data_IF_471834395528
#
_entry.id   IF_471834395528
#
_cell.length_a   1.000
_cell.length_b   1.000
_cell.length_c   1.000
_cell.angle_alpha   90.00
_cell.angle_beta   90.00
_cell.angle_gamma   90.00
#
_symmetry.space_group_name_H-M   'P 1'
#
loop_
_entity.id
_entity.type
_entity.pdbx_description
1 polymer ?
#
# COMPACT_ATOMS: atom_id res chain seq x y z
N UNK A 1 5.33 13.40 17.83
CA UNK A 1 7.19 13.33 17.65
C UNK A 1 7.00 12.59 16.44
N UNK A 2 8.22 13.43 15.40
CA UNK A 2 7.50 13.50 13.67
C UNK A 2 9.03 12.89 13.26
N UNK A 3 8.91 12.21 12.50
CA UNK A 3 10.04 11.57 12.11
C UNK A 3 10.99 12.27 10.45
N UNK A 4 11.98 13.42 11.03
CA UNK A 4 12.95 14.26 10.07
C UNK A 4 13.46 13.00 9.24
N UNK A 5 13.83 14.00 7.65
CA UNK A 5 15.44 13.41 7.22
C UNK A 5 15.75 14.82 6.41
N UNK A 6 17.40 14.58 6.67
CA UNK A 6 17.82 15.93 6.59
C UNK A 6 18.49 15.32 4.75
N UNK A 7 18.13 16.15 3.75
CA UNK A 7 18.97 16.26 2.37
C UNK A 7 19.83 17.07 2.86
N UNK A 8 20.93 16.27 1.87
CA UNK A 8 22.63 16.96 1.25
C UNK A 8 22.42 19.11 1.33
N UNK A 9 21.25 18.62 0.78
CA UNK A 9 21.00 20.07 -0.05
C UNK A 9 19.91 20.90 1.05
N UNK A 10 19.88 20.80 2.26
CA UNK A 10 19.72 21.59 3.55
C UNK A 10 18.44 21.69 3.56
N UNK A 11 17.27 20.92 3.90
CA UNK A 11 15.99 20.83 3.97
C UNK A 11 15.50 19.95 5.18
N UNK A 12 14.97 19.78 6.23
CA UNK A 12 14.12 19.02 7.24
C UNK A 12 12.83 18.56 6.41
N UNK A 13 12.87 17.55 5.63
CA UNK A 13 11.98 16.78 4.92
C UNK A 13 10.77 16.27 6.01
N UNK A 14 9.49 16.08 5.61
CA UNK A 14 8.85 15.30 7.03
C UNK A 14 8.26 14.13 5.79
N UNK A 15 8.62 13.08 5.85
CA UNK A 15 7.92 11.88 5.51
C UNK A 15 6.64 11.70 5.76
N UNK A 16 5.66 11.71 4.55
CA UNK A 16 4.26 11.34 4.99
C UNK A 16 3.86 9.57 4.48
N UNK A 17 3.10 8.95 5.12
CA UNK A 17 2.96 7.63 4.57
C UNK A 17 1.72 7.94 4.31
N UNK A 18 1.01 7.15 3.02
CA UNK A 18 -0.49 6.85 2.70
C UNK A 18 -0.78 5.45 2.24
N UNK A 19 -1.62 5.11 3.08
CA UNK A 19 -1.55 3.43 2.51
C UNK A 19 -3.19 3.90 1.62
N UNK A 20 -2.90 2.37 0.18
CA UNK A 20 -3.43 2.61 -0.92
C UNK A 20 -3.92 1.26 -1.29
N UNK A 21 -4.96 1.22 -1.23
CA UNK A 21 -5.85 -0.34 -1.53
C UNK A 21 -6.91 -0.10 -2.60
N UNK A 22 -7.05 -1.21 -3.54
CA UNK A 22 -8.06 -1.69 -4.02
C UNK A 22 -9.24 -2.05 -3.89
N UNK A 23 -10.62 -1.78 -3.40
CA UNK A 23 -11.59 -2.04 -3.27
C UNK A 23 -12.70 -1.53 -4.27
N UNK A 24 -13.70 -2.79 -4.40
CA UNK A 24 -14.30 -2.75 -5.65
C UNK A 24 -16.01 -1.87 -5.04
N UNK A 25 -15.84 -2.72 -3.65
CA UNK A 25 -17.41 -2.33 -3.21
C UNK A 25 -16.87 -1.74 -1.37
N UNK A 26 -17.66 -0.67 -0.70
CA UNK A 26 -17.81 -0.82 0.60
C UNK A 26 -18.00 -2.12 1.57
N UNK A 27 -17.45 -2.91 1.95
CA UNK A 27 -17.39 -3.60 2.89
C UNK A 27 -17.33 -3.57 4.39
N UNK A 28 -17.11 -4.43 5.24
CA UNK A 28 -17.33 -4.01 6.50
C UNK A 28 -15.40 -4.08 6.61
N UNK A 29 -14.97 -5.33 6.12
CA UNK A 29 -13.35 -5.85 5.85
C UNK A 29 -12.33 -3.68 5.33
N UNK A 30 -13.10 -3.62 4.62
CA UNK A 30 -12.89 -1.92 4.15
C UNK A 30 -12.94 -1.10 5.13
N UNK A 31 -14.32 -0.93 5.74
CA UNK A 31 -14.95 -0.09 6.59
C UNK A 31 -13.31 -0.17 8.30
N UNK A 32 -12.91 -1.79 8.50
CA UNK A 32 -12.05 -2.10 9.63
C UNK A 32 -10.64 -1.11 8.66
N UNK A 33 -10.32 -1.67 7.68
CA UNK A 33 -8.84 -1.64 7.26
C UNK A 33 -9.06 0.20 7.52
N UNK A 34 -9.63 0.93 7.10
CA UNK A 34 -9.77 2.67 7.30
C UNK A 34 -9.97 3.06 8.46
N UNK A 35 -10.29 2.20 9.93
CA UNK A 35 -10.51 2.85 11.19
C UNK A 35 -9.23 2.23 11.68
N UNK A 36 -8.51 0.98 11.33
CA UNK A 36 -7.60 0.52 11.73
C UNK A 36 -6.36 2.06 11.39
N UNK A 37 -6.47 2.26 10.15
CA UNK A 37 -5.42 3.18 9.87
C UNK A 37 -5.05 4.18 10.07
N UNK A 38 -6.57 5.18 10.34
CA UNK A 38 -6.99 6.09 11.07
C UNK A 38 -6.62 5.92 12.48
N UNK A 39 -7.21 5.14 13.20
CA UNK A 39 -6.30 5.02 14.63
C UNK A 39 -4.82 5.12 14.78
N UNK A 40 -3.72 4.66 13.66
CA UNK A 40 -2.56 4.96 13.91
C UNK A 40 -2.08 5.94 12.99
N UNK A 41 -2.66 7.30 12.86
CA UNK A 41 -2.45 8.46 11.78
C UNK A 41 -2.33 7.91 10.76
N UNK A 42 -2.43 7.05 9.76
CA UNK A 42 -2.53 6.61 8.57
C UNK A 42 -3.54 6.76 7.90
N UNK A 43 -3.11 8.09 6.36
CA UNK A 43 -4.20 7.95 5.74
C UNK A 43 -4.20 7.35 5.08
N UNK A 44 -5.31 7.14 4.40
CA UNK A 44 -6.11 6.05 3.42
C UNK A 44 -6.18 6.61 1.90
N UNK A 45 -6.23 6.23 0.80
CA UNK A 45 -7.12 6.28 -0.39
C UNK A 45 -7.42 4.85 -1.32
N UNK A 46 -8.36 4.52 -1.59
CA UNK A 46 -9.13 3.63 -2.00
C UNK A 46 -9.82 3.88 -3.31
N UNK A 47 -8.99 2.68 -4.19
CA UNK A 47 -9.29 2.86 -5.65
C UNK A 47 -10.12 1.84 -6.38
N UNK A 48 -11.08 1.52 -6.98
CA UNK A 48 -11.68 1.00 -7.94
C UNK A 48 -13.56 1.09 -7.39
N UNK A 49 -13.66 1.78 -6.37
CA UNK A 49 -15.26 2.19 -5.91
C UNK A 49 -15.65 2.04 -7.15
N UNK A 50 -17.33 1.41 -7.19
CA UNK A 50 -17.83 1.28 -7.89
C UNK A 50 -17.50 0.95 -10.06
N UNK A 51 -16.08 0.25 -9.67
CA UNK A 51 -16.31 -0.38 -10.88
C UNK A 51 -16.00 -1.84 -10.52
N UNK A 52 -17.32 -2.30 -12.02
CA UNK A 52 -17.25 -4.01 -11.89
C UNK A 52 -16.21 -4.48 -11.67
N UNK A 53 -15.91 -5.29 -11.01
CA UNK A 53 -14.86 -6.29 -10.63
C UNK A 53 -14.92 -7.57 -11.65
N UNK A 54 -14.05 -7.50 -12.56
CA UNK A 54 -14.14 -9.09 -13.23
C UNK A 54 -13.57 -9.94 -12.11
N UNK A 55 -14.08 -11.04 -11.98
CA UNK A 55 -14.22 -11.88 -10.64
C UNK A 55 -13.21 -12.68 -11.64
N UNK A 56 -12.34 -13.14 -10.60
CA UNK A 56 -11.25 -14.56 -11.32
C UNK A 56 -12.13 -15.49 -11.00
N UNK A 57 -13.72 -15.96 -10.68
CA UNK A 57 -14.14 -16.96 -11.11
C UNK A 57 -14.49 -17.33 -12.82
N UNK A 58 -13.97 -16.28 -12.92
CA UNK A 58 -14.39 -16.53 -14.79
C UNK A 58 -12.93 -16.31 -15.50
N UNK A 59 -11.86 -16.44 -14.91
CA UNK A 59 -10.66 -16.69 -15.29
C UNK A 59 -9.98 -17.63 -15.38
N UNK A 60 -9.86 -18.65 -16.46
CA UNK A 60 -8.54 -19.92 -15.96
C UNK A 60 -6.95 -19.15 -15.83
N UNK A 61 -6.90 -18.78 -15.73
CA UNK A 61 -5.22 -17.70 -14.95
C UNK A 61 -5.21 -17.30 -13.53
N UNK A 62 -4.05 -17.45 -13.03
CA UNK A 62 -3.61 -16.64 -11.46
C UNK A 62 -4.33 -15.11 -11.71
N UNK A 63 -5.10 -14.77 -10.60
CA UNK A 63 -5.97 -13.41 -10.43
C UNK A 63 -5.45 -12.56 -10.03
N UNK A 64 -5.76 -10.92 -9.77
CA UNK A 64 -5.10 -9.62 -9.41
C UNK A 64 -4.66 -9.06 -10.26
N UNK A 65 -4.67 -9.37 -11.47
CA UNK A 65 -3.86 -8.21 -12.84
C UNK A 65 -4.52 -6.74 -12.73
N UNK A 66 -5.98 -7.05 -12.53
CA UNK A 66 -6.82 -6.11 -12.44
C UNK A 66 -6.49 -4.87 -11.29
N UNK A 67 -5.89 -5.52 -9.91
CA UNK A 67 -5.40 -4.55 -9.33
C UNK A 67 -4.45 -3.74 -9.39
N UNK A 68 -3.05 -4.56 -10.16
CA UNK A 68 -2.06 -3.89 -10.66
C UNK A 68 -2.56 -3.29 -11.26
N UNK A 69 -3.37 -3.11 -12.68
CA UNK A 69 -3.58 -1.89 -13.31
C UNK A 69 -4.05 -0.95 -12.92
N UNK A 70 -5.30 -1.09 -12.09
CA UNK A 70 -5.78 0.62 -11.63
C UNK A 70 -4.60 0.97 -10.63
N UNK A 71 -4.07 0.12 -9.39
CA UNK A 71 -2.54 0.38 -8.74
C UNK A 71 -1.69 1.68 -9.77
N UNK A 72 -0.99 0.78 -11.03
CA UNK A 72 -0.69 1.48 -11.85
C UNK A 72 -0.94 2.76 -12.38
N UNK A 73 -2.20 3.09 -12.59
CA UNK A 73 -3.04 4.15 -13.07
C UNK A 73 -2.81 5.52 -11.84
N UNK A 74 -3.37 4.69 -11.02
CA UNK A 74 -3.72 5.56 -9.34
C UNK A 74 -2.15 6.38 -9.39
N UNK A 75 -1.25 5.71 -9.36
CA UNK A 75 0.27 5.99 -9.11
C UNK A 75 0.46 7.09 -9.68
N UNK A 76 -0.02 7.85 -11.07
CA UNK A 76 -0.11 9.05 -11.22
C UNK A 76 -0.03 9.89 -10.81
N UNK A 77 -1.30 10.43 -9.62
CA UNK A 77 -1.54 11.08 -8.95
C UNK A 77 -0.39 11.67 -7.88
N UNK A 78 1.25 10.92 -7.79
CA UNK A 78 2.11 10.85 -6.51
C UNK A 78 3.17 11.20 -7.67
N UNK A 79 3.32 11.25 -8.66
CA UNK A 79 4.46 11.06 -9.35
C UNK A 79 5.65 12.28 -9.06
N UNK A 80 4.97 13.58 -8.52
CA UNK A 80 5.52 14.63 -8.20
C UNK A 80 6.32 14.82 -6.74
N UNK A 81 5.45 13.91 -5.80
CA UNK A 81 6.31 13.73 -4.42
C UNK A 81 7.09 13.27 -3.79
N UNK A 82 8.22 13.91 -3.65
CA UNK A 82 9.26 13.12 -3.37
C UNK A 82 9.24 13.51 -1.77
N UNK A 83 8.32 13.31 -0.85
CA UNK A 83 8.18 13.48 0.23
C UNK A 83 7.31 12.17 1.00
N UNK A 84 6.66 11.35 0.05
CA UNK A 84 5.75 10.48 0.39
C UNK A 84 6.15 9.17 0.35
N UNK A 85 5.91 7.88 1.25
CA UNK A 85 6.16 6.75 1.34
C UNK A 85 4.65 6.43 0.90
N UNK A 86 3.88 5.50 -0.21
CA UNK A 86 2.81 4.76 -0.58
C UNK A 86 3.27 3.23 0.29
N UNK A 87 2.64 2.67 1.04
CA UNK A 87 2.34 1.49 1.37
C UNK A 87 0.59 0.87 0.54
N UNK A 88 1.14 0.11 -0.33
CA UNK A 88 0.54 -0.26 -0.77
C UNK A 88 -0.35 -2.34 -0.14
N UNK A 89 -1.57 -2.40 0.35
CA UNK A 89 -2.35 -3.55 1.20
C UNK A 89 -3.27 -4.28 0.88
N UNK A 90 -4.12 -5.46 0.93
CA UNK A 90 -5.42 -5.64 0.52
C UNK A 90 -6.37 -5.49 1.43
N UNK A 91 -7.52 -4.64 1.11
CA UNK A 91 -8.37 -4.29 2.25
C UNK A 91 -8.70 -5.46 2.70
N UNK A 92 -9.25 -6.14 2.31
CA UNK A 92 -10.12 -7.56 2.62
C UNK A 92 -9.71 -8.42 3.93
N UNK A 93 -8.54 -8.41 3.87
CA UNK A 93 -7.62 -9.24 5.10
C UNK A 93 -6.90 -8.96 5.74
N UNK A 94 -6.38 -7.16 5.73
CA UNK A 94 -4.99 -6.79 6.25
C UNK A 94 -5.60 -5.52 7.43
N UNK A 95 -4.89 -5.26 8.25
CA UNK A 95 -5.25 -4.23 9.49
C UNK A 95 -3.81 -3.79 9.33
N UNK A 96 -4.03 -2.39 9.81
CA UNK A 96 -2.56 -1.92 10.89
C UNK A 96 -2.79 -1.66 12.22
N UNK A 97 -1.78 -2.42 13.12
CA UNK A 97 -1.02 -2.34 14.29
C UNK A 97 -0.39 -1.33 14.53
N UNK A 98 0.35 -1.01 14.12
CA UNK A 98 1.74 0.50 14.54
C UNK A 98 1.13 1.69 13.88
N UNK A 99 2.22 2.07 14.64
CA UNK A 99 1.84 3.85 14.44
C UNK A 99 2.44 3.95 12.68
N UNK A 100 1.83 5.18 12.09
CA UNK A 100 2.82 5.83 10.92
C UNK A 100 4.13 5.69 11.65
N UNK A 101 4.64 6.09 12.50
CA UNK A 101 5.94 6.93 12.85
C UNK A 101 7.07 5.16 12.68
N UNK A 102 6.20 4.29 13.23
CA UNK A 102 7.11 3.08 13.36
C UNK A 102 7.29 2.22 12.23
N UNK A 103 6.25 2.52 11.27
CA UNK A 103 6.35 2.12 9.94
C UNK A 103 6.84 2.45 9.07
N UNK A 104 7.21 3.92 9.28
CA UNK A 104 8.09 4.76 8.24
C UNK A 104 9.39 4.70 9.11
N UNK A 105 10.00 4.46 9.79
CA UNK A 105 11.37 4.08 10.48
C UNK A 105 11.59 2.63 10.45
N UNK A 106 10.66 1.92 10.13
CA UNK A 106 11.20 0.46 9.84
C UNK A 106 11.50 0.65 8.22
N UNK A 107 10.42 1.31 7.57
CA UNK A 107 10.83 1.00 5.93
C UNK A 107 12.36 1.87 5.71
N UNK A 108 12.28 2.91 6.48
CA UNK A 108 14.06 3.34 6.14
C UNK A 108 15.33 2.31 6.73
N UNK A 109 14.82 1.20 7.65
CA UNK A 109 15.91 0.75 7.59
C UNK A 109 15.93 -0.49 6.91
N UNK A 110 15.60 -0.66 5.99
CA UNK A 110 15.85 -1.48 4.78
C UNK A 110 16.70 -0.58 3.77
N UNK A 111 16.70 0.57 3.92
CA UNK A 111 17.75 1.19 3.09
C UNK A 111 17.17 0.97 1.75
N UNK A 112 15.87 1.40 0.95
CA UNK A 112 15.31 0.56 -0.36
C UNK A 112 14.50 1.26 -0.69
N UNK A 113 14.44 1.84 -2.16
CA UNK A 113 13.05 2.27 -2.18
C UNK A 113 11.84 1.86 -2.62
N UNK A 114 12.04 0.29 -2.73
CA UNK A 114 10.41 -0.13 -2.38
C UNK A 114 10.75 -1.70 -1.83
N UNK A 115 10.27 -1.64 -0.94
CA UNK A 115 9.75 -2.99 -0.20
C UNK A 115 8.58 -3.94 -0.53
N UNK A 116 9.02 -5.01 -0.60
CA UNK A 116 7.68 -5.91 -1.23
C UNK A 116 7.85 -7.06 0.50
N UNK A 117 6.88 -7.54 1.02
CA UNK A 117 6.14 -8.28 1.38
C UNK A 117 6.76 -9.63 1.50
N UNK A 118 7.05 -10.33 2.36
CA UNK A 118 7.67 -11.88 2.18
C UNK A 118 6.76 -13.05 2.13
N UNK A 119 6.92 -13.84 1.72
CA UNK A 119 6.15 -14.97 2.42
C UNK A 119 6.79 -16.20 1.91
N UNK A 120 6.48 -17.39 2.61
CA UNK A 120 7.61 -18.38 2.66
C UNK A 120 7.09 -19.44 1.77
N UNK A 121 6.03 -19.15 0.72
CA UNK A 121 5.91 -20.12 -0.50
C UNK A 121 6.32 -19.23 -1.60
N UNK A 122 6.84 -20.04 -2.60
CA UNK A 122 6.88 -19.45 -4.00
C UNK A 122 6.07 -19.61 -5.33
N UNK A 123 5.01 -18.99 -5.41
CA UNK A 123 3.60 -18.88 -6.20
C UNK A 123 3.46 -18.00 -7.19
N UNK A 124 2.95 -17.97 -8.00
CA UNK A 124 2.78 -18.98 -8.56
C UNK A 124 3.39 -20.28 -9.59
N UNK A 125 5.52 -19.66 -9.83
CA UNK A 125 5.81 -20.63 -10.59
C UNK A 125 6.90 -21.33 -9.41
N UNK A 126 6.64 -22.60 -8.97
CA UNK A 126 8.01 -23.57 -7.98
C UNK A 126 8.94 -22.89 -8.60
N UNK A 127 9.55 -22.82 -10.02
CA UNK A 127 10.75 -22.75 -10.04
C UNK A 127 11.21 -21.84 -9.87
N UNK A 128 11.19 -20.52 -9.57
CA UNK A 128 11.47 -18.81 -9.28
C UNK A 128 12.16 -19.06 -7.88
N UNK A 129 12.97 -20.35 -7.80
CA UNK A 129 13.66 -20.92 -6.30
C UNK A 129 14.78 -20.04 -6.08
#
# INVERSE_FOLDING_TARGET
>A
MTIYYIDETNGIFFLELTAITIAPDETDSLTRYQYTADKNGIKTKVYGLGHAWRKAEEMTCTAGGYKVNVLRDSLGEFTNRQDLVLIYTDSSDAVFIERRKDILSKFKSFDAKVVFAADNFIWPDPKLK
#
